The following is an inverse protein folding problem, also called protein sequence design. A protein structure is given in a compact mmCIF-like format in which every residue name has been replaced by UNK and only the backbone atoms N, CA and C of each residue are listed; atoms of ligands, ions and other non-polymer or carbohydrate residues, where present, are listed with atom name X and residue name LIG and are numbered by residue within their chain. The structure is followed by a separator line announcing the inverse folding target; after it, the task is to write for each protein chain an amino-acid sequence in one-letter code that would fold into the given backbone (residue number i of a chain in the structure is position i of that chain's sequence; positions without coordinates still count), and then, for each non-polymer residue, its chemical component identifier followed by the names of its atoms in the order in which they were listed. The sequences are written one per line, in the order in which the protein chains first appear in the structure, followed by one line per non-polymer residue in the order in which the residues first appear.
data_IF_521032236634
#
_entry.id   IF_521032236634
#
_cell.length_a   1.000
_cell.length_b   1.000
_cell.length_c   1.000
_cell.angle_alpha   90.00
_cell.angle_beta   90.00
_cell.angle_gamma   90.00
#
_symmetry.space_group_name_H-M   'P 1'
#
loop_
_entity.id
_entity.type
_entity.pdbx_description
1 polymer ?
#
# COMPACT_ATOMS: atom_id res chain seq x y z
N UNK A 1 -19.54 -4.67 -34.15
CA UNK A 1 -18.84 -5.57 -33.52
C UNK A 1 -17.67 -4.96 -32.75
N UNK A 2 -18.11 -4.58 -31.44
CA UNK A 2 -16.99 -3.63 -30.81
C UNK A 2 -15.74 -4.43 -30.15
N UNK A 3 -14.91 -4.60 -30.79
CA UNK A 3 -13.88 -5.11 -29.96
C UNK A 3 -13.25 -4.10 -29.11
N UNK A 4 -14.09 -4.35 -27.62
CA UNK A 4 -13.25 -3.46 -26.37
C UNK A 4 -11.65 -4.28 -26.21
N UNK A 5 -10.89 -3.60 -27.43
CA UNK A 5 -9.20 -3.63 -26.98
C UNK A 5 -9.41 -3.12 -25.71
N UNK A 6 -9.26 -4.38 -24.53
CA UNK A 6 -8.97 -4.12 -23.28
C UNK A 6 -7.47 -3.42 -23.70
N UNK A 7 -6.56 -2.40 -23.39
CA UNK A 7 -5.54 -2.02 -23.70
C UNK A 7 -5.04 -2.64 -22.29
N UNK A 8 -4.12 -3.85 -22.61
CA UNK A 8 -3.32 -4.72 -22.04
C UNK A 8 -2.54 -3.58 -20.83
N UNK A 9 -2.14 -3.78 -19.98
CA UNK A 9 -1.68 -2.55 -19.07
C UNK A 9 -0.50 -2.91 -19.20
N UNK A 10 0.21 -1.95 -19.43
CA UNK A 10 1.90 -2.01 -19.71
C UNK A 10 2.23 -1.97 -18.32
N UNK A 11 3.06 -2.97 -18.03
CA UNK A 11 4.37 -2.88 -16.75
C UNK A 11 5.55 -2.52 -16.99
N UNK A 12 5.52 -1.29 -16.24
CA UNK A 12 7.46 -0.93 -16.18
C UNK A 12 7.86 -1.26 -14.55
N UNK A 13 9.41 -1.49 -14.79
CA UNK A 13 10.04 -1.31 -13.85
C UNK A 13 10.63 -0.20 -13.25
N UNK A 14 10.70 0.49 -12.28
CA UNK A 14 11.02 1.78 -11.87
C UNK A 14 12.21 1.22 -10.94
N UNK A 15 13.35 2.22 -11.04
CA UNK A 15 14.51 2.04 -9.78
C UNK A 15 14.69 3.71 -9.28
N UNK A 16 14.39 3.43 -8.09
CA UNK A 16 14.66 4.58 -7.23
C UNK A 16 15.95 4.67 -6.49
N UNK A 17 16.70 5.49 -6.53
CA UNK A 17 18.22 5.33 -6.05
C UNK A 17 18.30 7.07 -5.54
N UNK A 18 18.68 6.73 -4.04
CA UNK A 18 18.78 7.90 -3.21
C UNK A 18 20.52 8.63 -3.65
N UNK A 19 20.56 9.64 -3.89
CA UNK A 19 21.57 10.51 -4.32
C UNK A 19 21.79 11.95 -3.44
N UNK A 20 22.69 11.95 -2.42
CA UNK A 20 23.13 13.27 -1.52
C UNK A 20 21.30 13.26 -0.54
N UNK A 21 20.96 14.09 -1.35
CA UNK A 21 19.60 15.00 -0.61
C UNK A 21 18.43 14.90 -1.57
N UNK A 22 18.79 13.99 -2.78
CA UNK A 22 17.59 13.88 -4.23
C UNK A 22 17.04 12.50 -4.06
N UNK A 23 16.31 12.41 -4.78
CA UNK A 23 16.00 10.84 -5.27
C UNK A 23 15.82 10.63 -6.93
N UNK A 24 16.69 9.96 -7.54
CA UNK A 24 16.76 9.74 -9.14
C UNK A 24 15.89 8.71 -9.36
N UNK A 25 14.77 8.60 -10.25
CA UNK A 25 13.97 7.78 -10.41
C UNK A 25 14.13 7.70 -12.04
N UNK A 26 14.18 6.22 -12.51
CA UNK A 26 14.58 5.74 -13.61
C UNK A 26 13.73 4.50 -14.26
N UNK A 27 12.99 4.50 -15.30
CA UNK A 27 12.96 3.30 -16.09
C UNK A 27 13.85 2.48 -17.32
N UNK A 28 13.91 1.76 -16.88
CA UNK A 28 15.69 1.35 -17.77
C UNK A 28 14.77 0.88 -19.37
N UNK A 29 14.06 -0.02 -19.61
CA UNK A 29 12.90 -0.16 -20.32
C UNK A 29 12.52 0.96 -21.33
N UNK A 30 12.51 2.31 -21.06
CA UNK A 30 12.11 3.39 -22.08
C UNK A 30 13.51 4.06 -21.70
N UNK A 31 13.85 4.35 -22.89
CA UNK A 31 14.89 5.17 -23.38
C UNK A 31 14.68 6.61 -23.21
N UNK A 32 15.90 7.31 -22.00
CA UNK A 32 15.55 8.34 -21.89
C UNK A 32 14.35 8.74 -20.50
N UNK A 33 13.71 7.89 -20.15
CA UNK A 33 12.69 7.92 -19.45
C UNK A 33 13.39 8.19 -17.92
N UNK A 34 14.08 9.21 -17.43
CA UNK A 34 14.41 9.55 -15.75
C UNK A 34 14.39 10.72 -14.97
N UNK A 35 14.02 11.14 -13.99
CA UNK A 35 13.84 11.92 -13.20
C UNK A 35 14.58 12.26 -12.11
N UNK A 36 14.20 12.78 -11.24
CA UNK A 36 14.59 13.60 -9.67
C UNK A 36 13.49 13.58 -8.98
N UNK A 37 13.53 13.75 -7.90
CA UNK A 37 12.67 14.60 -6.70
C UNK A 37 13.48 14.90 -5.32
N UNK A 38 13.01 15.46 -4.46
CA UNK A 38 13.63 15.99 -3.23
C UNK A 38 13.08 14.88 -2.01
N UNK A 39 12.02 13.96 -2.66
CA UNK A 39 11.95 13.42 -1.79
C UNK A 39 11.20 11.84 -2.97
N UNK A 40 11.34 10.98 -2.24
CA UNK A 40 10.86 9.15 -2.89
C UNK A 40 9.28 9.72 -3.15
N UNK A 41 8.40 10.02 -2.52
CA UNK A 41 7.27 10.89 -3.31
C UNK A 41 7.32 11.58 -4.24
N UNK A 42 8.20 12.76 -4.03
CA UNK A 42 8.49 13.83 -5.46
C UNK A 42 8.94 12.90 -6.36
N UNK A 43 9.82 11.78 -6.47
CA UNK A 43 10.31 11.35 -7.52
C UNK A 43 9.06 10.41 -8.26
N UNK A 44 8.42 9.33 -7.19
CA UNK A 44 7.40 8.96 -7.69
C UNK A 44 6.17 9.51 -8.21
N UNK A 45 5.78 10.92 -8.14
CA UNK A 45 5.19 11.79 -9.03
C UNK A 45 5.54 11.98 -10.22
N UNK A 46 6.91 12.47 -10.48
CA UNK A 46 7.31 13.22 -11.73
C UNK A 46 8.06 11.47 -12.36
N UNK A 47 8.20 10.82 -12.26
CA UNK A 47 8.58 9.66 -12.69
C UNK A 47 7.24 9.20 -13.76
N UNK A 48 6.33 9.31 -13.63
CA UNK A 48 5.08 8.92 -14.23
C UNK A 48 4.87 10.32 -15.85
N UNK A 49 5.12 11.55 -15.21
CA UNK A 49 5.56 12.41 -16.35
C UNK A 49 6.42 12.27 -17.37
N UNK A 50 7.65 12.65 -16.60
CA UNK A 50 9.12 11.65 -17.45
C UNK A 50 8.43 10.38 -18.43
N UNK A 51 7.86 9.26 -17.94
CA UNK A 51 7.31 8.10 -18.99
C UNK A 51 6.43 8.55 -19.97
N UNK A 52 5.46 9.45 -19.74
CA UNK A 52 4.55 9.98 -20.43
C UNK A 52 5.35 10.71 -21.64
N UNK A 53 6.12 11.52 -21.45
CA UNK A 53 7.16 12.57 -21.98
C UNK A 53 8.29 11.04 -23.32
N UNK A 54 8.53 10.56 -22.69
CA UNK A 54 9.55 9.46 -23.45
C UNK A 54 8.53 8.52 -24.21
N UNK A 55 7.72 8.33 -24.02
CA UNK A 55 6.39 7.41 -25.21
C UNK A 55 6.57 8.20 -26.77
N UNK A 56 7.68 8.45 -27.35
CA UNK A 56 7.86 9.42 -28.47
C UNK A 56 7.01 8.89 -29.38
N UNK A 57 6.64 7.69 -29.67
CA UNK A 57 6.08 6.51 -30.47
C UNK A 57 3.74 6.98 -30.61
N UNK A 58 3.66 7.60 -30.15
CA UNK A 58 2.08 7.95 -29.27
C UNK A 58 2.07 9.61 -29.55
N UNK A 59 1.16 9.60 -29.94
CA UNK A 59 0.58 10.91 -29.43
C UNK A 59 0.54 11.42 -27.97
N UNK A 60 0.70 12.68 -27.76
CA UNK A 60 0.40 13.15 -26.49
C UNK A 60 -0.78 12.56 -25.27
N UNK A 61 -1.96 12.50 -25.73
CA UNK A 61 -2.92 12.03 -25.20
C UNK A 61 -2.90 10.38 -24.83
N UNK A 62 -2.28 9.65 -25.82
CA UNK A 62 -2.26 8.41 -25.76
C UNK A 62 -1.14 8.31 -24.76
N UNK A 63 0.17 8.88 -24.46
CA UNK A 63 1.58 8.76 -23.86
C UNK A 63 0.98 8.94 -22.06
N UNK A 64 0.12 10.00 -22.16
CA UNK A 64 -0.54 10.44 -20.94
C UNK A 64 -1.21 9.48 -20.29
N UNK A 65 -2.49 8.51 -21.28
CA UNK A 65 -2.87 7.32 -20.45
C UNK A 65 -2.37 6.20 -20.60
N UNK A 66 -1.70 6.04 -21.21
CA UNK A 66 -0.35 4.87 -20.48
C UNK A 66 0.55 5.00 -19.98
N UNK A 67 1.11 6.32 -19.63
CA UNK A 67 1.54 6.66 -18.46
C UNK A 67 0.84 6.27 -17.01
N UNK A 68 -0.65 6.83 -16.93
CA UNK A 68 -1.40 7.23 -15.98
C UNK A 68 -1.47 5.38 -15.58
N UNK A 69 -2.18 4.74 -16.38
CA UNK A 69 -2.28 3.63 -16.43
C UNK A 69 -1.98 2.33 -16.62
N UNK A 70 -0.17 2.65 -16.61
CA UNK A 70 0.58 1.82 -16.44
C UNK A 70 0.88 1.06 -14.53
N UNK A 71 1.21 -0.11 -14.66
CA UNK A 71 1.57 -0.86 -13.23
C UNK A 71 3.17 0.02 -13.26
N UNK A 72 3.31 0.28 -12.10
CA UNK A 72 4.86 0.55 -11.93
C UNK A 72 5.62 -0.55 -10.52
N UNK A 73 6.16 -1.44 -10.89
CA UNK A 73 7.36 -2.29 -10.14
C UNK A 73 8.29 -1.36 -9.50
N UNK A 74 7.61 -0.75 -8.08
CA UNK A 74 9.01 -0.16 -8.03
C UNK A 74 10.37 -0.80 -7.59
N UNK A 75 11.42 -0.69 -7.28
CA UNK A 75 12.48 -1.01 -7.12
C UNK A 75 14.02 0.33 -6.08
N UNK A 76 13.92 -0.44 -4.77
CA UNK A 76 14.42 1.07 -4.19
C UNK A 76 16.26 0.32 -4.30
N UNK A 77 17.19 1.15 -4.57
CA UNK A 77 18.40 0.50 -4.56
C UNK A 77 18.99 0.73 -3.24
N UNK A 78 19.81 0.31 -2.01
CA UNK A 78 19.81 0.54 -1.03
C UNK A 78 20.73 0.00 -0.90
N UNK A 79 22.07 0.17 -0.05
CA UNK A 79 23.09 -0.66 0.49
C UNK A 79 22.52 -2.19 1.04
N UNK A 80 23.15 -3.37 1.33
CA UNK A 80 22.33 -4.25 1.36
C UNK A 80 22.15 -4.58 3.20
N UNK A 81 23.03 -4.17 4.03
CA UNK A 81 22.44 -3.69 5.43
C UNK A 81 21.42 -2.91 5.40
N UNK A 82 20.85 -1.81 4.47
CA UNK A 82 19.52 -0.97 4.89
C UNK A 82 18.77 -1.47 4.37
N UNK A 83 18.63 -2.64 3.20
CA UNK A 83 17.65 -3.54 2.68
C UNK A 83 17.58 -4.69 3.77
N UNK A 84 18.02 -5.09 4.33
CA UNK A 84 18.00 -6.64 5.25
C UNK A 84 17.20 -5.55 6.45
N UNK A 85 17.49 -4.79 7.19
CA UNK A 85 16.81 -4.01 8.31
C UNK A 85 15.25 -3.46 7.57
N UNK A 86 15.40 -2.90 6.72
CA UNK A 86 13.75 -2.35 6.04
C UNK A 86 13.30 -3.94 5.64
N UNK A 87 13.41 -4.76 5.44
CA UNK A 87 13.12 -5.88 5.23
C UNK A 87 12.24 -6.61 6.40
N UNK A 88 13.37 -6.64 7.65
CA UNK A 88 12.77 -6.99 8.79
C UNK A 88 11.73 -5.92 9.42
N UNK A 89 11.92 -4.96 9.33
CA UNK A 89 10.84 -4.36 9.89
C UNK A 89 9.57 -4.17 9.49
N UNK A 90 9.62 -4.55 7.71
CA UNK A 90 8.16 -4.60 6.75
C UNK A 90 7.85 -6.17 7.73
N UNK A 91 8.22 -7.70 7.71
CA UNK A 91 7.65 -8.50 8.11
C UNK A 91 7.34 -8.23 9.64
N UNK A 92 7.72 -7.49 10.58
CA UNK A 92 7.29 -7.27 11.58
C UNK A 92 5.92 -6.74 11.91
N UNK A 93 5.93 -5.45 10.78
CA UNK A 93 4.82 -4.93 10.67
C UNK A 93 3.94 -5.99 10.22
N UNK A 94 3.68 -6.50 8.59
CA UNK A 94 3.13 -7.70 8.56
C UNK A 94 2.43 -8.29 9.62
N UNK A 95 3.82 -9.45 10.21
CA UNK A 95 3.03 -9.96 11.07
C UNK A 95 1.90 -9.48 12.43
N UNK A 96 2.46 -8.23 12.54
CA UNK A 96 1.38 -7.35 14.02
C UNK A 96 0.56 -6.61 13.07
N UNK A 97 -0.01 -6.85 12.08
CA UNK A 97 -0.99 -6.06 11.33
C UNK A 97 -1.93 -7.51 11.55
N UNK A 98 -1.31 -8.51 11.01
CA UNK A 98 -2.14 -10.00 10.85
C UNK A 98 -2.54 -10.12 12.49
N UNK A 99 -2.16 -10.19 13.20
CA UNK A 99 -1.79 -10.31 14.65
C UNK A 99 -3.06 -8.79 15.29
N UNK A 100 -2.94 -7.87 14.82
CA UNK A 100 -4.38 -7.11 15.22
C UNK A 100 -5.24 -7.44 14.45
N UNK A 101 -5.56 -8.02 13.19
CA UNK A 101 -7.00 -8.83 12.47
C UNK A 101 -7.59 -9.68 13.39
N UNK A 102 -6.33 -10.73 14.10
CA UNK A 102 -6.99 -11.76 14.60
C UNK A 102 -7.34 -11.51 16.37
N UNK A 103 -7.32 -10.37 16.26
CA UNK A 103 -7.53 -9.68 17.88
C UNK A 103 -8.70 -9.50 17.76
N UNK A 104 -8.79 -8.54 16.64
CA UNK A 104 -10.04 -8.18 17.09
C UNK A 104 -11.33 -9.29 16.39
N UNK A 105 -10.72 -9.76 15.76
CA UNK A 105 -11.64 -11.55 15.37
C UNK A 105 -12.45 -12.13 16.55
N UNK A 106 -11.41 -12.17 17.69
CA UNK A 106 -11.63 -13.37 18.37
C UNK A 106 -12.12 -12.43 19.61
N UNK A 107 -11.69 -10.94 19.89
CA UNK A 107 -12.56 -9.93 21.25
C UNK A 107 -14.05 -9.68 20.48
N UNK A 108 -14.54 -9.91 19.15
CA UNK A 108 -15.88 -9.94 18.84
C UNK A 108 -16.40 -11.01 19.22
N UNK A 109 -16.11 -12.01 19.04
CA UNK A 109 -16.39 -13.30 19.57
C UNK A 109 -16.61 -13.43 20.77
N UNK A 110 -15.68 -13.18 21.80
CA UNK A 110 -15.54 -12.90 22.85
C UNK A 110 -16.70 -12.18 23.75
N UNK A 111 -17.06 -11.25 23.37
CA UNK A 111 -17.72 -10.18 23.45
C UNK A 111 -19.11 -10.50 23.02
N UNK A 112 -19.06 -11.10 21.82
CA UNK A 112 -20.46 -11.89 21.72
C UNK A 112 -20.88 -13.31 22.93
N UNK A 113 -20.10 -13.82 23.11
CA UNK A 113 -20.40 -14.68 24.36
C UNK A 113 -21.00 -14.55 24.97
N UNK A 114 -19.68 -13.33 25.92
CA UNK A 114 -20.06 -12.93 27.10
C UNK A 114 -21.33 -11.72 27.05
N UNK A 115 -21.54 -11.51 26.22
CA UNK A 115 -22.87 -10.52 26.39
C UNK A 115 -24.05 -11.17 25.89
N UNK A 116 -24.39 -12.17 25.09
CA UNK A 116 -25.09 -13.08 24.52
C UNK A 116 -25.68 -14.23 25.43
N UNK A 117 -24.75 -15.08 25.68
CA UNK A 117 -24.33 -16.38 25.97
C UNK A 117 -24.64 -16.56 27.45
N UNK A 118 -23.51 -15.91 28.17
CA UNK A 118 -23.45 -15.31 29.41
C UNK A 118 -24.56 -14.73 29.57
N UNK A 119 -24.59 -13.11 29.12
CA UNK A 119 -25.53 -12.34 30.08
C UNK A 119 -24.76 -11.38 30.50
N UNK A 120 -23.85 -11.31 30.70
CA UNK A 120 -23.29 -10.14 31.36
C UNK A 120 -23.24 -8.80 30.94
N UNK A 121 -23.26 -7.57 31.42
CA UNK A 121 -23.48 -6.04 30.88
C UNK A 121 -22.47 -6.15 29.97
N UNK A 122 -22.45 -5.07 29.00
CA UNK A 122 -21.02 -4.26 28.37
C UNK A 122 -19.71 -3.93 29.30
N UNK A 123 -20.09 -3.00 30.09
CA UNK A 123 -19.43 -2.66 30.93
C UNK A 123 -18.49 -3.84 31.91
N UNK A 124 -18.86 -4.63 32.64
CA UNK A 124 -18.16 -6.40 32.73
C UNK A 124 -17.44 -6.77 31.83
N UNK A 125 -17.92 -6.92 30.61
CA UNK A 125 -17.57 -7.38 29.37
C UNK A 125 -16.35 -6.77 28.65
N UNK A 126 -15.98 -5.46 29.11
CA UNK A 126 -15.06 -4.36 28.73
C UNK A 126 -14.05 -4.75 29.65
N UNK A 127 -14.35 -4.69 30.88
CA UNK A 127 -13.30 -5.40 31.86
C UNK A 127 -12.58 -6.61 31.95
N UNK A 128 -13.55 -7.29 31.49
CA UNK A 128 -12.72 -9.21 31.20
C UNK A 128 -11.63 -8.70 29.84
N UNK A 129 -12.52 -8.35 29.48
CA UNK A 129 -11.35 -7.95 27.73
C UNK A 129 -10.25 -7.15 27.73
N UNK A 130 -10.23 -6.26 28.78
CA UNK A 130 -9.11 -4.91 28.95
C UNK A 130 -9.74 -4.08 28.40
N UNK A 131 -11.05 -3.78 27.72
CA UNK A 131 -11.58 -2.79 26.43
C UNK A 131 -12.93 -1.67 27.12
N UNK A 132 -12.81 -0.59 26.78
CA UNK A 132 -13.52 0.48 27.15
C UNK A 132 -15.15 0.00 27.04
N UNK A 133 -16.32 -0.08 27.68
CA UNK A 133 -17.74 -0.19 27.46
C UNK A 133 -17.89 0.24 25.89
N UNK A 134 -17.65 1.46 25.48
CA UNK A 134 -17.62 1.89 23.78
C UNK A 134 -17.30 0.82 22.61
N UNK A 135 -16.24 0.23 23.28
CA UNK A 135 -15.42 -0.35 22.04
C UNK A 135 -16.17 -1.88 22.31
N UNK A 136 -16.65 -2.38 23.11
CA UNK A 136 -16.92 -3.26 23.17
C UNK A 136 -18.80 -3.44 22.27
N UNK A 137 -19.21 -1.89 22.56
CA UNK A 137 -20.41 -1.98 21.88
C UNK A 137 -19.98 -1.74 20.25
N UNK A 138 -18.50 -0.97 19.96
CA UNK A 138 -18.43 -0.99 18.57
C UNK A 138 -18.28 -2.24 17.58
N UNK A 139 -17.74 -2.92 18.76
CA UNK A 139 -17.39 -4.34 18.34
C UNK A 139 -18.40 -5.52 17.72
N UNK A 140 -19.37 -5.11 18.72
CA UNK A 140 -20.96 -6.18 18.93
C UNK A 140 -21.88 -5.04 17.71
N UNK A 141 -21.21 -3.75 17.10
CA UNK A 141 -22.52 -3.14 15.85
C UNK A 141 -21.51 -3.22 14.84
N UNK A 142 -20.95 -3.96 14.58
CA UNK A 142 -20.36 -4.63 12.80
C UNK A 142 -20.48 -5.98 12.75
N UNK A 143 -21.71 -6.40 12.86
CA UNK A 143 -22.24 -7.51 12.65
C UNK A 143 -23.35 -7.17 11.84
N UNK A 144 -23.22 -6.98 10.43
CA UNK A 144 -24.18 -7.27 9.69
C UNK A 144 -23.66 -7.58 8.09
#
# INVERSE_FOLDING_TARGET
MSRTKVAARMTYKVLYAPEGTKWTATIPEVQGCHTWGRSLSEARKRIRDALACSLDDLSEREAERVARGAELIEEVKLPARARRTLAACRAKREHLTRAQAELRVESRRAALELTRDVGISLRDAGELLGLSQERVRQLLAKAS
#
